data_IF_751598731396
#
_entry.id   IF_751598731396
#
_cell.length_a   1.000
_cell.length_b   1.000
_cell.length_c   1.000
_cell.angle_alpha   90.00
_cell.angle_beta   90.00
_cell.angle_gamma   90.00
#
_symmetry.space_group_name_H-M   'P 1'
#
loop_
_entity.id
_entity.type
_entity.pdbx_description
1 polymer ?
#
# COMPACT_ATOMS: atom_id res chain seq x y z
N UNK A 1 16.25 33.34 -63.27
CA UNK A 1 15.42 33.26 -62.25
C UNK A 1 15.08 32.20 -61.41
N UNK A 2 15.91 31.33 -60.99
CA UNK A 2 15.67 30.11 -60.13
C UNK A 2 15.81 30.96 -58.27
N UNK A 3 14.26 30.53 -57.78
CA UNK A 3 14.07 30.95 -56.76
C UNK A 3 14.37 29.57 -55.68
N UNK A 4 15.32 29.86 -54.67
CA UNK A 4 15.46 28.49 -53.95
C UNK A 4 14.48 28.80 -52.49
N UNK A 5 14.02 27.78 -52.44
CA UNK A 5 13.14 27.58 -51.39
C UNK A 5 13.68 27.19 -50.16
N UNK A 6 14.01 27.77 -49.11
CA UNK A 6 14.49 27.32 -47.67
C UNK A 6 13.04 27.39 -46.67
N UNK A 7 12.94 26.05 -46.75
CA UNK A 7 12.17 25.22 -45.83
C UNK A 7 12.79 24.92 -44.15
N UNK A 8 12.13 26.33 -43.32
CA UNK A 8 12.11 26.46 -41.98
C UNK A 8 12.06 25.17 -41.57
N UNK A 9 12.72 24.52 -40.64
CA UNK A 9 11.69 23.65 -39.91
C UNK A 9 12.04 24.28 -38.03
N UNK A 10 10.80 24.53 -37.50
CA UNK A 10 10.39 24.79 -36.78
C UNK A 10 10.35 23.52 -35.62
N UNK A 11 11.72 23.13 -34.49
CA UNK A 11 11.30 22.22 -33.58
C UNK A 11 10.32 23.14 -32.36
N UNK A 12 9.18 22.70 -32.12
CA UNK A 12 8.39 22.70 -31.19
C UNK A 12 9.25 22.03 -29.68
N UNK A 13 10.10 22.44 -29.08
CA UNK A 13 10.20 22.13 -27.37
C UNK A 13 9.57 22.25 -26.61
N UNK A 14 8.73 21.10 -26.53
CA UNK A 14 7.60 20.73 -25.50
C UNK A 14 8.32 20.92 -24.44
N UNK A 15 7.84 21.50 -23.21
CA UNK A 15 8.25 21.56 -21.78
C UNK A 15 7.64 20.10 -21.32
N UNK A 16 8.50 19.28 -21.13
CA UNK A 16 8.42 18.41 -20.23
C UNK A 16 8.68 18.53 -18.79
N UNK A 17 7.24 18.83 -18.13
CA UNK A 17 7.28 18.81 -16.90
C UNK A 17 8.24 17.43 -15.97
N UNK A 18 9.29 17.75 -15.90
CA UNK A 18 9.69 16.15 -15.14
C UNK A 18 9.37 16.60 -13.32
N UNK A 19 8.47 16.11 -13.09
CA UNK A 19 8.12 15.96 -12.02
C UNK A 19 9.02 14.81 -11.07
N UNK A 20 10.07 15.71 -10.81
CA UNK A 20 11.38 14.90 -9.40
C UNK A 20 10.47 14.34 -8.42
N UNK A 21 10.39 12.95 -8.17
CA UNK A 21 10.38 12.32 -7.56
C UNK A 21 11.14 12.62 -6.19
N UNK A 22 11.24 13.05 -5.19
CA UNK A 22 11.75 12.11 -3.53
C UNK A 22 11.62 10.79 -3.71
N UNK A 23 13.04 10.26 -3.93
CA UNK A 23 12.98 8.52 -4.34
C UNK A 23 12.05 7.94 -3.55
N UNK A 24 11.50 7.24 -4.37
CA UNK A 24 10.56 5.58 -4.01
C UNK A 24 9.64 6.15 -2.84
N UNK A 25 8.93 7.44 -2.91
CA UNK A 25 7.36 7.50 -2.50
C UNK A 25 6.41 8.09 -3.79
N UNK A 26 5.46 7.04 -3.52
CA UNK A 26 4.31 7.34 -5.04
C UNK A 26 2.74 7.68 -4.34
N UNK A 27 2.15 8.26 -5.17
CA UNK A 27 0.81 8.28 -4.55
C UNK A 27 -0.24 7.48 -5.79
N UNK A 28 -1.14 7.46 -5.19
CA UNK A 28 -2.45 6.98 -6.50
C UNK A 28 -2.93 8.02 -6.94
N UNK A 29 -3.10 8.88 -8.12
CA UNK A 29 -4.21 9.13 -8.92
C UNK A 29 -5.62 9.72 -8.27
N UNK A 30 -5.71 10.30 -7.79
CA UNK A 30 -7.81 10.73 -7.23
C UNK A 30 -8.19 9.90 -7.77
N UNK A 31 -9.24 9.21 -7.65
CA UNK A 31 -10.32 8.51 -8.02
C UNK A 31 -11.74 9.65 -7.98
N UNK A 32 -12.16 9.84 -9.09
CA UNK A 32 -13.43 10.61 -8.48
C UNK A 32 -14.44 10.21 -8.23
N UNK A 33 -14.79 10.11 -6.72
CA UNK A 33 -15.75 9.80 -6.33
C UNK A 33 -16.51 11.17 -5.98
N UNK A 34 -17.43 10.91 -6.08
CA UNK A 34 -19.32 11.72 -6.00
C UNK A 34 -19.33 11.70 -5.05
N UNK A 35 -18.76 13.49 -4.33
CA UNK A 35 -19.36 13.88 -2.90
C UNK A 35 -20.29 13.69 -2.40
N UNK A 36 -20.61 12.86 -1.75
CA UNK A 36 -22.17 12.59 -0.69
C UNK A 36 -21.47 12.84 0.25
N UNK A 37 -22.50 13.41 0.93
CA UNK A 37 -21.85 14.16 2.25
C UNK A 37 -22.10 13.49 3.44
N UNK A 38 -21.45 12.65 3.60
CA UNK A 38 -21.44 11.32 4.56
C UNK A 38 -20.02 10.50 4.43
N UNK A 39 -18.92 11.53 3.99
CA UNK A 39 -18.22 11.38 3.51
C UNK A 39 -17.07 10.43 4.52
N UNK A 40 -17.61 8.85 4.00
CA UNK A 40 -16.18 7.35 4.48
C UNK A 40 -15.01 7.88 4.04
N UNK A 41 -13.98 7.50 5.05
CA UNK A 41 -13.06 7.71 4.62
C UNK A 41 -12.32 7.22 3.51
N UNK A 42 -11.39 7.26 2.70
CA UNK A 42 -10.98 6.54 1.54
C UNK A 42 -10.27 5.18 1.86
N UNK A 43 -10.34 3.82 1.50
CA UNK A 43 -10.82 2.44 1.70
C UNK A 43 -11.55 2.39 2.65
N UNK A 44 -12.49 3.04 3.18
CA UNK A 44 -13.35 2.52 4.36
C UNK A 44 -13.86 0.86 4.51
N UNK A 45 -13.98 0.46 3.03
CA UNK A 45 -14.46 -1.02 3.03
C UNK A 45 -13.48 -2.02 3.38
N UNK A 46 -12.36 -1.24 2.96
CA UNK A 46 -10.93 -2.21 3.00
C UNK A 46 -10.77 -2.97 4.85
N UNK A 47 -11.00 -1.45 5.71
CA UNK A 47 -10.95 -1.77 7.09
C UNK A 47 -12.00 -1.98 7.58
N UNK A 48 -13.33 -1.72 7.14
CA UNK A 48 -14.87 -1.59 7.39
C UNK A 48 -15.55 -2.70 6.55
N UNK A 49 -15.46 -4.12 6.24
CA UNK A 49 -16.11 -5.13 5.45
C UNK A 49 -17.20 -4.88 5.40
N UNK A 50 -18.03 -5.17 4.19
CA UNK A 50 -19.53 -5.36 4.70
C UNK A 50 -20.55 -6.47 4.84
N UNK A 51 -19.31 -7.40 4.77
CA UNK A 51 -19.25 -8.88 5.90
C UNK A 51 -18.37 -8.42 6.79
N UNK A 52 -18.70 -8.49 7.91
CA UNK A 52 -17.64 -8.11 9.04
C UNK A 52 -17.44 -9.21 9.99
N UNK A 53 -16.37 -10.12 10.49
CA UNK A 53 -16.38 -11.03 11.33
C UNK A 53 -17.41 -11.17 12.22
N UNK A 54 -17.98 -10.14 12.75
CA UNK A 54 -18.73 -9.96 13.59
C UNK A 54 -20.35 -10.52 13.23
N UNK A 55 -20.78 -10.52 12.06
CA UNK A 55 -21.97 -11.04 11.62
C UNK A 55 -21.82 -12.35 11.60
N UNK A 56 -20.56 -13.49 11.49
CA UNK A 56 -20.61 -14.27 11.40
C UNK A 56 -20.34 -15.14 13.08
N UNK A 57 -20.89 -14.39 13.91
CA UNK A 57 -20.57 -15.39 15.28
C UNK A 57 -21.19 -16.50 15.60
N UNK A 58 -22.36 -16.77 14.92
CA UNK A 58 -23.15 -17.59 15.36
C UNK A 58 -23.11 -18.78 14.43
N UNK A 59 -22.22 -18.64 13.51
CA UNK A 59 -22.05 -19.73 12.38
C UNK A 59 -20.56 -20.49 12.87
N UNK A 60 -20.84 -21.45 13.92
CA UNK A 60 -19.11 -21.97 14.09
C UNK A 60 -19.16 -22.76 13.09
N UNK A 61 -17.52 -22.70 13.09
CA UNK A 61 -16.44 -23.05 12.08
C UNK A 61 -16.85 -22.44 10.56
N UNK A 62 -17.77 -21.11 10.23
CA UNK A 62 -17.79 -21.07 8.72
C UNK A 62 -16.74 -19.50 8.37
N UNK A 63 -16.33 -19.93 7.58
CA UNK A 63 -15.17 -18.88 6.81
C UNK A 63 -15.43 -18.91 5.40
N UNK A 64 -15.43 -17.63 4.84
CA UNK A 64 -14.76 -17.73 3.17
C UNK A 64 -13.89 -18.20 2.52
N UNK A 65 -12.78 -18.23 3.86
CA UNK A 65 -11.45 -18.28 3.50
C UNK A 65 -11.10 -19.64 2.69
N UNK A 66 -10.19 -19.88 1.81
CA UNK A 66 -10.01 -21.22 0.98
C UNK A 66 -8.24 -20.91 0.74
N UNK A 67 -7.73 -22.23 0.86
CA UNK A 67 -6.24 -22.32 0.35
C UNK A 67 -6.60 -23.43 -0.39
N UNK A 68 -5.72 -23.35 -1.66
CA UNK A 68 -5.54 -24.35 -2.78
C UNK A 68 -4.25 -24.52 -3.09
N UNK A 69 -3.75 -25.55 -3.70
CA UNK A 69 -2.18 -25.77 -4.27
C UNK A 69 -1.96 -24.33 -5.06
N UNK A 70 -2.68 -24.41 -5.80
CA UNK A 70 -2.05 -22.60 -6.83
C UNK A 70 -2.55 -21.17 -6.43
N UNK A 71 -3.83 -21.31 -5.72
CA UNK A 71 -4.14 -19.99 -5.12
C UNK A 71 -4.31 -20.42 -3.58
N UNK A 72 -5.29 -18.60 -3.43
CA UNK A 72 -5.57 -18.43 -1.55
C UNK A 72 -6.85 -17.20 -1.97
N UNK A 73 -7.63 -17.71 -1.29
CA UNK A 73 -8.99 -16.78 -1.18
C UNK A 73 -8.71 -15.93 0.63
N UNK A 74 -8.19 -15.47 1.21
CA UNK A 74 -7.96 -14.98 2.43
C UNK A 74 -9.12 -13.92 3.01
N UNK A 75 -9.67 -14.13 3.69
CA UNK A 75 -10.83 -12.98 4.30
C UNK A 75 -10.68 -12.53 5.57
N UNK A 76 -11.35 -11.46 5.71
CA UNK A 76 -11.13 -10.68 7.29
C UNK A 76 -11.83 -11.66 8.39
N UNK A 77 -12.21 -12.55 8.99
CA UNK A 77 -12.61 -13.80 9.91
C UNK A 77 -11.72 -14.62 9.44
N UNK A 78 -10.65 -14.65 8.98
CA UNK A 78 -9.51 -15.37 8.65
C UNK A 78 -8.21 -14.96 9.16
N UNK A 79 -7.83 -13.70 9.27
CA UNK A 79 -6.72 -12.85 9.60
C UNK A 79 -6.56 -13.17 11.14
N UNK A 80 -5.38 -13.56 11.41
CA UNK A 80 -4.79 -14.16 12.76
C UNK A 80 -3.33 -12.88 12.91
N UNK A 81 -4.04 -12.25 13.99
CA UNK A 81 -3.37 -10.84 14.47
C UNK A 81 -2.10 -11.51 15.67
N UNK A 82 -0.88 -11.76 15.22
CA UNK A 82 0.44 -11.67 16.69
C UNK A 82 0.97 -10.57 16.65
N UNK A 83 1.92 -10.41 17.35
CA UNK A 83 3.06 -9.20 17.98
C UNK A 83 3.70 -9.01 16.47
N UNK A 84 4.33 -8.26 16.08
CA UNK A 84 5.03 -8.30 14.47
C UNK A 84 6.90 -8.42 15.75
N UNK A 85 8.06 -9.55 15.24
CA UNK A 85 8.92 -9.15 15.66
C UNK A 85 9.40 -8.20 15.48
N UNK A 86 10.82 -7.61 16.29
CA UNK A 86 11.32 -6.16 15.92
C UNK A 86 10.47 -5.20 15.80
N UNK A 87 9.04 -5.14 15.97
CA UNK A 87 8.18 -4.37 15.68
C UNK A 87 7.75 -3.72 17.55
N UNK A 88 7.78 -2.00 17.79
CA UNK A 88 7.22 -2.03 18.61
C UNK A 88 5.40 -1.43 18.42
N UNK A 89 4.83 -2.06 19.52
CA UNK A 89 3.31 -2.10 19.68
C UNK A 89 2.77 -1.88 18.12
N UNK A 90 3.01 -2.78 17.88
CA UNK A 90 2.38 -3.60 16.30
C UNK A 90 1.78 -4.62 16.08
N UNK A 91 0.82 -5.14 15.72
CA UNK A 91 0.17 -6.45 15.59
C UNK A 91 0.16 -6.69 14.09
N UNK A 92 0.59 -7.66 13.67
CA UNK A 92 1.06 -8.19 11.74
C UNK A 92 -0.03 -9.55 11.84
N UNK A 93 -0.55 -9.54 10.76
CA UNK A 93 -1.53 -11.00 9.86
C UNK A 93 -0.50 -11.13 8.89
N UNK A 94 0.13 -12.09 9.31
CA UNK A 94 0.65 -12.69 7.72
C UNK A 94 -0.55 -13.24 7.09
N UNK A 95 -0.53 -13.22 5.59
CA UNK A 95 -1.76 -13.37 4.47
C UNK A 95 -0.45 -14.26 3.73
N UNK A 96 0.13 -13.78 3.22
CA UNK A 96 1.58 -14.80 2.30
C UNK A 96 2.71 -14.65 2.18
N UNK A 97 3.41 -15.70 2.44
CA UNK A 97 4.71 -16.24 2.87
C UNK A 97 5.13 -17.72 1.47
N UNK A 98 6.33 -17.61 2.02
CA UNK A 98 7.08 -18.44 0.89
C UNK A 98 6.60 -20.19 1.19
N UNK A 99 6.27 -20.59 2.54
CA UNK A 99 5.23 -21.88 2.78
C UNK A 99 4.20 -22.20 1.94
N UNK A 100 3.86 -20.59 1.40
CA UNK A 100 2.52 -21.34 -0.09
C UNK A 100 3.51 -21.42 -1.27
N UNK A 101 4.78 -21.11 -1.20
CA UNK A 101 5.34 -21.49 -2.78
C UNK A 101 5.63 -19.60 -3.15
N UNK A 102 5.48 -19.20 -2.67
CA UNK A 102 5.51 -17.64 -3.33
C UNK A 102 6.89 -16.96 -2.56
N UNK A 103 7.59 -15.99 -3.56
CA UNK A 103 8.81 -15.31 -3.82
C UNK A 103 8.96 -14.02 -2.98
N UNK A 104 7.83 -13.96 -1.99
CA UNK A 104 7.31 -12.63 -1.17
C UNK A 104 6.88 -12.82 0.45
N UNK A 105 6.88 -12.14 0.82
CA UNK A 105 6.06 -12.09 2.43
C UNK A 105 4.64 -10.66 2.05
N UNK A 106 3.10 -11.36 1.83
CA UNK A 106 2.46 -9.83 2.23
C UNK A 106 1.41 -9.83 3.46
N UNK A 107 1.92 -8.90 4.28
CA UNK A 107 1.16 -8.96 5.44
C UNK A 107 0.45 -7.50 6.18
N UNK A 108 -0.57 -7.81 7.07
CA UNK A 108 -1.16 -6.40 7.21
C UNK A 108 -0.24 -6.15 8.85
N UNK A 109 0.12 -4.84 8.86
CA UNK A 109 0.47 -4.22 9.90
C UNK A 109 -0.45 -3.50 10.68
N UNK A 110 -0.93 -3.58 12.11
CA UNK A 110 -1.76 -2.73 12.78
C UNK A 110 -0.51 -1.93 13.93
N UNK A 111 -0.26 -0.57 12.96
CA UNK A 111 0.48 0.10 13.94
C UNK A 111 -0.72 1.07 14.58
N UNK A 112 -0.29 0.76 16.27
CA UNK A 112 -1.22 1.82 17.22
C UNK A 112 -0.28 3.26 17.30
N UNK A 113 -0.63 4.10 18.25
CA UNK A 113 -0.12 5.00 18.46
C UNK A 113 1.33 4.87 19.54
N UNK A 114 2.49 5.25 18.94
CA UNK A 114 3.73 5.13 19.45
C UNK A 114 4.47 4.00 18.81
N UNK A 115 3.63 3.58 17.50
CA UNK A 115 4.57 1.99 17.29
C UNK A 115 5.62 2.38 16.50
N UNK A 116 6.58 1.61 15.89
CA UNK A 116 7.77 1.45 15.24
C UNK A 116 7.78 0.08 14.53
N UNK A 117 8.49 0.14 13.51
CA UNK A 117 8.31 -1.00 12.73
C UNK A 117 9.91 -1.10 12.88
N UNK A 118 10.27 -2.47 12.74
CA UNK A 118 11.65 -3.08 12.64
C UNK A 118 12.34 -3.10 11.26
N UNK A 119 13.65 -2.81 11.14
CA UNK A 119 14.55 -2.97 9.76
C UNK A 119 13.74 -4.19 9.18
N UNK A 120 13.63 -3.98 7.69
CA UNK A 120 13.73 -5.52 6.75
C UNK A 120 15.11 -6.21 6.91
N UNK A 121 14.78 -7.41 6.99
CA UNK A 121 16.59 -8.45 7.18
C UNK A 121 17.24 -8.21 6.35
N UNK A 122 18.20 -8.38 5.88
CA UNK A 122 19.73 -8.18 5.22
C UNK A 122 18.84 -8.54 3.40
N UNK A 123 19.22 -7.78 2.71
CA UNK A 123 18.81 -8.39 1.42
C UNK A 123 17.27 -8.59 0.68
N UNK A 124 16.76 -7.91 1.89
CA UNK A 124 15.01 -7.66 1.62
C UNK A 124 14.55 -6.58 1.52
N UNK A 125 13.87 -6.44 0.26
CA UNK A 125 12.95 -5.24 -0.04
C UNK A 125 11.68 -4.84 0.61
N UNK A 126 11.68 -3.94 0.80
CA UNK A 126 10.07 -3.89 1.27
C UNK A 126 9.02 -2.51 0.55
N UNK A 127 7.90 -3.30 0.26
CA UNK A 127 6.63 -2.50 -0.14
C UNK A 127 6.17 -2.40 1.20
N UNK A 128 5.52 -0.64 0.75
CA UNK A 128 4.51 -0.20 2.13
C UNK A 128 3.71 0.25 1.58
N UNK A 129 2.54 0.44 1.77
CA UNK A 129 1.21 0.31 1.15
C UNK A 129 0.05 0.84 2.65
N UNK A 130 -0.02 2.71 2.70
CA UNK A 130 -1.18 3.09 3.53
C UNK A 130 -2.38 2.77 3.44
N UNK A 131 -2.83 2.22 3.90
CA UNK A 131 -4.76 1.76 4.21
C UNK A 131 -5.35 2.42 4.46
N UNK A 132 -4.82 2.87 6.59
CA UNK A 132 -5.82 3.71 7.06
C UNK A 132 -4.65 4.42 7.90
N UNK A 133 -5.09 5.60 8.09
CA UNK A 133 -4.42 6.60 8.78
C UNK A 133 -3.49 7.40 8.36
N UNK A 134 -1.79 7.33 9.00
CA UNK A 134 -1.17 8.11 8.62
C UNK A 134 0.54 7.32 9.36
N UNK A 135 1.37 7.12 8.41
CA UNK A 135 2.31 6.71 9.27
C UNK A 135 3.88 7.68 8.41
N UNK A 136 4.89 8.03 9.85
CA UNK A 136 6.25 8.91 8.94
C UNK A 136 7.21 7.87 8.98
N UNK A 137 7.72 7.87 7.84
CA UNK A 137 8.94 7.52 7.13
C UNK A 137 10.35 8.13 7.84
N UNK A 138 11.27 7.87 8.59
CA UNK A 138 12.19 8.55 8.29
C UNK A 138 13.95 7.90 7.84
N UNK A 139 14.50 8.54 7.08
CA UNK A 139 15.97 8.00 6.73
C UNK A 139 16.82 7.86 7.76
N UNK A 140 17.88 7.59 7.39
CA UNK A 140 19.11 7.12 8.22
C UNK A 140 19.61 8.60 8.07
N UNK A 141 19.35 9.34 7.33
CA UNK A 141 19.47 11.45 7.06
C UNK A 141 19.09 11.99 8.17
N UNK A 142 18.07 11.91 8.38
CA UNK A 142 16.98 12.77 9.21
C UNK A 142 16.02 12.98 8.81
N UNK A 143 16.29 12.59 7.40
CA UNK A 143 14.82 13.26 6.54
C UNK A 143 13.70 12.40 7.11
N UNK A 144 12.71 13.19 7.40
CA UNK A 144 11.11 12.65 7.89
C UNK A 144 10.04 12.61 6.47
N UNK A 145 9.65 11.67 5.99
CA UNK A 145 8.14 12.29 5.35
C UNK A 145 7.02 11.74 5.33
N UNK A 146 5.72 12.25 5.89
CA UNK A 146 4.71 11.55 6.20
C UNK A 146 3.44 11.15 4.86
N UNK A 147 3.67 9.69 5.09
CA UNK A 147 2.94 8.98 4.24
C UNK A 147 1.35 8.41 4.87
N UNK A 148 0.55 9.23 4.29
CA UNK A 148 -1.05 9.08 4.43
C UNK A 148 -1.65 7.96 3.53
N UNK A 149 -2.79 7.80 3.78
CA UNK A 149 -3.79 6.71 2.96
C UNK A 149 -3.45 7.10 1.27
N UNK A 150 -3.16 6.14 0.95
CA UNK A 150 -3.11 5.75 -0.72
C UNK A 150 -1.33 6.46 -1.20
N UNK A 151 -0.58 6.77 -0.45
CA UNK A 151 0.43 6.72 -0.47
C UNK A 151 1.63 5.54 -0.54
N UNK A 152 2.32 5.08 -0.96
CA UNK A 152 3.33 4.07 -0.83
C UNK A 152 4.74 4.15 -0.99
N UNK A 153 5.26 3.62 -0.60
CA UNK A 153 7.24 3.79 -0.68
C UNK A 153 7.46 2.39 -1.14
N UNK A 154 8.75 1.93 -1.72
CA UNK A 154 9.55 0.79 -1.80
C UNK A 154 10.67 0.93 -0.75
N UNK A 155 11.22 0.50 0.02
CA UNK A 155 12.71 0.44 1.18
C UNK A 155 13.38 -0.26 0.57
#
# INVERSE_FOLDING_TARGET
>A
MHTSSHFLLLTIFSLIKVAVSEEGICSMPPSIINSDSDSKPLYWKVTNPTLSPSHLQDLPGFTRSVYKRDHALITPESQVFSPLPEWTNTLGAYLITPAIGSNFVMYLAKMQGNSKSGLPPSDVERFIFVVQGAVTLANVSGVSHELIVRKFIDI
#
